data_IF_098624271868
#
_entry.id   IF_098624271868
#
_cell.length_a   1.000
_cell.length_b   1.000
_cell.length_c   1.000
_cell.angle_alpha   90.00
_cell.angle_beta   90.00
_cell.angle_gamma   90.00
#
_symmetry.space_group_name_H-M   'P 1'
#
loop_
_entity.id
_entity.type
_entity.pdbx_description
1 polymer ?
#
# COMPACT_ATOMS: atom_id res chain seq x y z
N UNK A 1 0.23 -8.63 24.20
CA UNK A 1 1.06 -8.83 23.11
C UNK A 1 0.98 -10.44 23.37
N UNK A 2 0.22 -10.48 21.44
CA UNK A 2 -0.47 -11.65 21.00
C UNK A 2 0.27 -12.66 20.74
N UNK A 3 1.17 -12.59 20.45
CA UNK A 3 2.36 -13.50 20.19
C UNK A 3 3.67 -12.98 20.83
N UNK A 4 4.45 -13.95 20.84
CA UNK A 4 6.08 -14.30 21.44
C UNK A 4 6.81 -13.60 20.23
N UNK A 5 6.60 -12.82 19.82
CA UNK A 5 7.43 -12.17 18.54
C UNK A 5 8.08 -10.76 18.83
N UNK A 6 8.81 -10.65 18.97
CA UNK A 6 10.21 -9.71 19.71
C UNK A 6 11.20 -9.01 18.56
N UNK A 7 10.87 -9.73 17.17
CA UNK A 7 11.92 -9.73 16.11
C UNK A 7 11.92 -8.29 15.77
N UNK A 8 10.28 -7.51 15.64
CA UNK A 8 10.20 -6.13 15.41
C UNK A 8 11.02 -5.43 16.26
N UNK A 9 10.11 -4.92 17.28
CA UNK A 9 10.96 -4.39 18.39
C UNK A 9 12.42 -4.41 18.42
N UNK A 10 12.66 -5.79 18.54
CA UNK A 10 14.56 -5.79 18.26
C UNK A 10 14.83 -4.92 17.37
N UNK A 11 14.84 -5.17 16.08
CA UNK A 11 15.00 -4.69 14.57
C UNK A 11 14.84 -3.16 14.87
N UNK A 12 13.39 -3.05 15.49
CA UNK A 12 13.49 -0.84 15.64
C UNK A 12 14.41 -0.67 16.62
N UNK A 13 14.87 -1.53 17.90
CA UNK A 13 15.64 -1.07 18.78
C UNK A 13 17.33 -0.47 18.20
N UNK A 14 17.53 -1.52 17.24
CA UNK A 14 18.71 -2.01 16.57
C UNK A 14 18.92 -0.25 14.84
N UNK A 15 17.68 -0.04 14.69
CA UNK A 15 17.26 1.29 13.49
C UNK A 15 17.61 2.82 14.70
N UNK A 16 17.06 2.88 15.95
CA UNK A 16 17.07 3.03 16.87
C UNK A 16 18.17 3.89 17.23
N UNK A 17 19.49 2.53 17.49
CA UNK A 17 20.66 2.69 17.70
C UNK A 17 21.38 3.74 16.63
N UNK A 18 21.15 2.90 15.52
CA UNK A 18 22.32 3.80 14.55
C UNK A 18 21.73 4.54 14.02
N UNK A 19 20.70 5.50 14.66
CA UNK A 19 20.35 6.85 14.45
C UNK A 19 20.31 7.51 15.96
N UNK A 20 20.62 6.90 16.81
CA UNK A 20 21.03 7.25 17.95
C UNK A 20 20.53 7.48 19.36
N UNK A 21 18.80 7.67 18.67
CA UNK A 21 17.77 7.82 19.63
C UNK A 21 16.30 7.38 18.84
N UNK A 22 15.53 6.84 19.89
CA UNK A 22 14.37 6.61 19.49
C UNK A 22 12.76 7.34 18.99
N UNK A 23 13.55 8.67 19.38
CA UNK A 23 13.16 10.40 19.14
C UNK A 23 13.51 10.24 17.53
N UNK A 24 14.76 10.50 17.17
CA UNK A 24 14.92 10.26 16.09
C UNK A 24 14.44 9.88 14.96
N UNK A 25 13.84 8.80 15.18
CA UNK A 25 12.99 7.66 14.01
C UNK A 25 11.81 8.29 13.34
N UNK A 26 10.57 9.21 14.32
CA UNK A 26 9.69 9.95 14.85
C UNK A 26 9.17 10.41 12.98
N UNK A 27 10.03 10.71 12.40
CA UNK A 27 10.43 11.92 11.55
C UNK A 27 10.91 10.66 10.15
N UNK A 28 10.95 9.46 10.18
CA UNK A 28 11.95 8.78 9.05
C UNK A 28 10.20 8.72 8.23
N UNK A 29 11.03 7.65 6.94
CA UNK A 29 10.25 7.91 5.47
C UNK A 29 10.19 6.76 5.11
N UNK A 30 9.20 6.06 4.36
CA UNK A 30 8.89 4.29 4.67
C UNK A 30 10.13 4.21 3.14
N UNK A 31 10.81 5.14 2.57
CA UNK A 31 11.35 4.83 1.40
C UNK A 31 13.18 4.87 2.58
N UNK A 32 13.63 5.74 3.17
CA UNK A 32 14.56 5.36 4.28
C UNK A 32 14.41 4.20 5.34
N UNK A 33 13.35 3.43 5.62
CA UNK A 33 13.55 2.13 5.70
C UNK A 33 13.20 1.05 4.77
N UNK A 34 12.89 1.51 3.68
CA UNK A 34 12.99 0.11 2.57
C UNK A 34 14.80 0.35 2.08
N UNK A 35 15.11 1.36 1.99
CA UNK A 35 16.80 1.87 1.48
C UNK A 35 17.75 0.82 3.07
N UNK A 36 17.61 0.70 3.69
CA UNK A 36 18.17 0.50 5.45
C UNK A 36 18.09 -0.97 5.16
N UNK A 37 17.10 -1.06 4.87
CA UNK A 37 16.37 -2.68 5.30
C UNK A 37 16.96 -3.69 4.30
N UNK A 38 16.72 -3.35 3.14
CA UNK A 38 17.32 -4.02 1.41
C UNK A 38 18.53 -3.77 1.07
N UNK A 39 19.42 -2.93 1.26
CA UNK A 39 20.33 -2.12 0.79
C UNK A 39 20.29 -2.10 -0.79
N UNK A 40 18.79 -1.76 -1.27
CA UNK A 40 18.65 -1.27 -2.56
C UNK A 40 18.31 0.04 -3.10
N UNK A 41 18.47 0.72 -3.55
CA UNK A 41 18.07 2.25 -3.99
C UNK A 41 16.85 2.27 -4.09
N UNK A 42 16.22 3.07 -3.37
CA UNK A 42 14.48 3.04 -3.94
C UNK A 42 14.21 4.45 -4.28
N UNK A 43 13.16 4.57 -4.63
CA UNK A 43 12.38 5.40 -5.66
C UNK A 43 11.08 5.97 -5.48
N UNK A 44 10.71 7.27 -5.20
CA UNK A 44 9.17 7.41 -4.66
C UNK A 44 8.78 8.11 -5.68
N UNK A 45 7.42 7.83 -6.33
CA UNK A 45 6.60 8.02 -7.51
C UNK A 45 5.84 8.85 -7.05
N UNK A 46 5.34 10.45 -7.04
CA UNK A 46 4.06 10.79 -6.90
C UNK A 46 2.78 10.28 -7.53
N UNK A 47 1.69 10.08 -6.74
CA UNK A 47 0.13 10.25 -7.68
C UNK A 47 -0.46 11.42 -7.17
N UNK A 48 -0.11 12.19 -8.53
CA UNK A 48 -0.93 13.79 -8.84
C UNK A 48 -1.78 13.37 -9.83
N UNK A 49 -3.48 13.44 -8.97
CA UNK A 49 -4.60 13.60 -9.61
C UNK A 49 -4.56 14.37 -10.76
N UNK A 50 -3.37 15.49 -11.21
CA UNK A 50 -3.25 16.45 -12.31
C UNK A 50 -2.75 15.60 -13.27
N UNK A 51 -2.12 14.38 -13.06
CA UNK A 51 -1.12 13.74 -13.99
C UNK A 51 -2.22 13.57 -15.26
N UNK A 52 -1.76 13.40 -16.27
CA UNK A 52 -2.87 13.12 -17.83
C UNK A 52 -2.88 11.49 -17.89
N UNK A 53 -3.81 11.39 -18.69
CA UNK A 53 -4.20 9.90 -18.92
C UNK A 53 -2.87 9.12 -19.02
N UNK A 54 -1.94 9.66 -19.94
CA UNK A 54 -0.02 9.38 -20.38
C UNK A 54 0.34 8.42 -19.29
N UNK A 55 0.33 9.50 -17.95
CA UNK A 55 1.14 9.69 -16.78
C UNK A 55 0.95 8.44 -16.10
N UNK A 56 -0.48 8.45 -15.80
CA UNK A 56 -1.70 7.02 -15.08
C UNK A 56 -0.93 5.62 -15.83
N UNK A 57 -0.67 5.97 -17.03
CA UNK A 57 -0.59 4.54 -18.02
C UNK A 57 0.81 3.94 -17.38
N UNK A 58 1.70 5.12 -17.40
CA UNK A 58 3.13 4.68 -17.22
C UNK A 58 3.55 4.53 -15.58
N UNK A 59 2.72 5.01 -14.79
CA UNK A 59 2.88 4.74 -13.16
C UNK A 59 2.40 3.23 -13.00
N UNK A 60 1.67 2.64 -13.86
CA UNK A 60 1.00 1.62 -13.53
C UNK A 60 2.05 0.49 -14.24
N UNK A 61 3.01 0.92 -15.52
CA UNK A 61 3.79 -0.29 -15.96
C UNK A 61 4.85 -0.21 -15.32
N UNK A 62 5.74 0.63 -14.50
CA UNK A 62 6.04 0.85 -13.59
C UNK A 62 6.00 0.03 -12.53
N UNK A 63 4.72 0.16 -11.48
CA UNK A 63 3.96 -0.01 -10.89
C UNK A 63 4.03 -2.41 -10.88
N UNK A 64 3.41 -2.40 -12.00
CA UNK A 64 3.80 -3.91 -12.68
C UNK A 64 4.78 -4.42 -12.98
N UNK A 65 5.72 -3.76 -13.42
CA UNK A 65 7.19 -4.32 -13.90
C UNK A 65 7.52 -4.36 -12.49
N UNK A 66 8.04 -3.27 -11.38
CA UNK A 66 8.19 -4.09 -10.25
C UNK A 66 7.60 -4.56 -9.50
N UNK A 67 6.52 -5.50 -9.35
CA UNK A 67 6.12 -5.78 -8.59
C UNK A 67 6.58 -7.66 -9.79
N UNK A 68 6.59 -7.48 -10.76
CA UNK A 68 6.89 -8.60 -11.13
C UNK A 68 8.62 -9.36 -11.04
N UNK A 69 9.10 -8.37 -11.16
CA UNK A 69 10.48 -8.18 -11.03
C UNK A 69 11.14 -8.73 -9.50
N UNK A 70 10.00 -8.32 -8.52
CA UNK A 70 10.45 -8.88 -7.40
C UNK A 70 10.55 -7.52 -6.42
N UNK A 71 10.46 -6.58 -6.36
CA UNK A 71 10.63 -5.01 -5.52
C UNK A 71 9.47 -4.75 -5.14
N UNK A 72 10.15 -4.20 -3.70
CA UNK A 72 8.84 -3.92 -2.46
C UNK A 72 8.12 -2.85 -3.01
N UNK A 73 7.09 -2.52 -2.73
CA UNK A 73 6.45 -1.69 -3.45
C UNK A 73 5.40 -1.03 -2.00
N UNK A 74 5.53 -0.03 -1.50
CA UNK A 74 5.16 0.97 0.13
C UNK A 74 3.95 1.36 -0.88
N UNK A 75 3.27 2.26 -0.28
CA UNK A 75 2.09 2.95 -0.81
C UNK A 75 1.94 3.77 0.36
N UNK A 76 1.69 5.11 0.16
CA UNK A 76 1.36 6.31 1.45
C UNK A 76 -0.42 6.73 0.87
N UNK A 77 -1.26 6.36 1.91
CA UNK A 77 -1.94 7.41 2.29
C UNK A 77 -1.99 8.91 2.59
N UNK A 78 -2.78 9.94 2.05
CA UNK A 78 -3.31 11.05 2.50
C UNK A 78 -3.08 12.37 1.53
N UNK A 79 -3.91 12.49 0.91
CA UNK A 79 -4.39 13.55 -0.04
C UNK A 79 -4.68 14.39 0.98
N UNK A 80 -4.51 15.87 0.76
CA UNK A 80 -4.96 16.75 1.66
C UNK A 80 -6.60 17.50 1.02
N UNK A 81 -6.53 16.75 0.08
CA UNK A 81 -8.10 17.24 -0.53
C UNK A 81 -9.11 16.70 0.05
N UNK A 82 -8.59 15.43 1.16
CA UNK A 82 -9.86 14.27 0.73
C UNK A 82 -9.97 14.35 3.20
N UNK A 83 -11.32 14.73 3.33
CA UNK A 83 -11.39 14.80 4.78
C UNK A 83 -10.97 13.58 5.63
N UNK A 84 -10.96 13.52 6.80
CA UNK A 84 -10.25 12.25 7.43
C UNK A 84 -11.85 11.05 7.27
N UNK A 85 -13.07 11.93 7.81
CA UNK A 85 -14.24 11.39 7.83
C UNK A 85 -14.37 10.38 6.88
N UNK A 86 -14.43 10.71 5.43
CA UNK A 86 -14.44 10.08 4.08
C UNK A 86 -13.57 9.00 3.79
N UNK A 87 -12.03 9.24 4.77
CA UNK A 87 -11.32 7.94 4.89
C UNK A 87 -11.63 7.17 5.84
N UNK A 88 -12.41 7.19 6.23
CA UNK A 88 -13.10 6.35 7.90
C UNK A 88 -14.57 5.81 7.17
N UNK A 89 -15.38 6.25 6.06
CA UNK A 89 -15.91 5.70 5.55
C UNK A 89 -15.78 5.05 4.54
N UNK A 90 -14.72 5.45 3.69
CA UNK A 90 -14.13 3.68 2.86
C UNK A 90 -13.24 3.20 3.84
N UNK A 91 -13.02 3.02 4.87
CA UNK A 91 -11.66 2.05 5.59
C UNK A 91 -10.38 2.65 5.23
N UNK A 92 -10.18 3.76 4.58
CA UNK A 92 -8.70 3.81 5.07
C UNK A 92 -8.73 4.85 6.28
N UNK A 93 -6.80 4.63 6.14
CA UNK A 93 -6.57 6.08 7.24
C UNK A 93 -5.89 6.92 6.47
N UNK A 94 -5.81 7.76 7.01
CA UNK A 94 -5.08 9.47 6.62
C UNK A 94 -3.72 9.04 6.88
N UNK A 95 -3.10 9.66 6.52
CA UNK A 95 -1.10 9.86 6.82
C UNK A 95 -0.62 8.40 7.09
N UNK A 96 -1.57 7.31 6.43
CA UNK A 96 -0.75 6.25 7.18
C UNK A 96 -0.06 5.18 5.79
N UNK A 97 0.68 3.93 6.30
CA UNK A 97 1.71 3.49 5.09
C UNK A 97 0.54 2.23 4.86
N UNK A 98 1.07 1.94 3.71
CA UNK A 98 0.62 0.38 3.24
C UNK A 98 1.21 -0.68 2.38
N UNK A 99 1.28 -1.68 1.99
CA UNK A 99 1.98 -2.34 1.36
C UNK A 99 1.41 -3.40 0.05
N UNK A 100 2.00 -2.77 -1.16
CA UNK A 100 1.23 -3.41 -1.88
C UNK A 100 2.06 -5.09 -2.60
N UNK A 101 1.12 -5.98 -2.11
CA UNK A 101 1.46 -7.43 -2.54
C UNK A 101 1.70 -7.85 -3.36
N UNK A 102 0.39 -7.34 -4.63
CA UNK A 102 0.08 -7.67 -5.87
C UNK A 102 -0.44 -7.23 -6.82
N UNK A 103 -0.21 -6.88 -8.10
CA UNK A 103 -0.75 -5.89 -9.10
C UNK A 103 -1.32 -6.73 -10.26
N UNK A 104 -1.93 -6.66 -10.33
CA UNK A 104 -2.91 -7.49 -11.70
C UNK A 104 -3.29 -6.78 -12.58
N UNK A 105 -3.30 -7.26 -14.03
CA UNK A 105 -4.79 -6.48 -14.96
C UNK A 105 -5.16 -8.19 -15.50
N UNK A 106 -6.94 -8.06 -15.14
CA UNK A 106 -7.20 -8.79 -15.75
C UNK A 106 -8.52 -8.14 -16.50
N UNK A 107 -8.50 -8.96 -18.25
CA UNK A 107 -9.79 -8.07 -18.87
C UNK A 107 -9.53 -6.54 -19.32
N UNK A 108 -8.68 -5.86 -18.43
CA UNK A 108 -8.73 -4.77 -18.56
C UNK A 108 -8.58 -3.76 -17.16
N UNK A 109 -9.73 -4.67 -16.19
CA UNK A 109 -9.27 -3.96 -15.01
C UNK A 109 -8.12 -4.13 -14.32
N UNK A 110 -7.55 -2.95 -13.54
CA UNK A 110 -6.58 -2.93 -13.07
C UNK A 110 -6.29 -3.07 -11.71
N UNK A 111 -6.11 -3.94 -10.70
CA UNK A 111 -6.75 -4.07 -9.43
C UNK A 111 -5.05 -4.22 -8.89
N UNK A 112 -5.04 -3.35 -7.48
CA UNK A 112 -3.89 -3.64 -6.48
C UNK A 112 -4.56 -4.54 -5.40
N UNK A 113 -3.63 -5.51 -4.62
CA UNK A 113 -3.82 -6.33 -3.87
C UNK A 113 -2.92 -5.27 -2.11
N UNK A 114 -3.47 -4.91 -1.89
CA UNK A 114 -2.83 -4.00 -0.66
C UNK A 114 -3.35 -4.19 0.97
N UNK A 115 -2.17 -4.32 1.59
CA UNK A 115 -2.05 -4.76 2.83
C UNK A 115 -1.65 -3.12 3.97
N UNK A 116 -2.96 -3.15 5.04
CA UNK A 116 -2.53 -2.27 5.99
C UNK A 116 -1.77 -3.33 7.30
N UNK A 117 -0.17 -2.69 7.72
CA UNK A 117 0.19 -3.30 8.27
C UNK A 117 -0.20 -3.29 9.81
N UNK A 118 -0.81 -2.89 10.42
CA UNK A 118 -2.01 -2.70 11.47
C UNK A 118 -3.44 -4.17 11.93
N UNK A 119 -3.36 -4.54 10.58
CA UNK A 119 -4.03 -5.55 10.39
C UNK A 119 -6.01 -5.07 10.81
N UNK A 120 -6.13 -4.15 10.87
CA UNK A 120 -7.37 -3.39 11.16
C UNK A 120 -7.76 -2.80 9.72
N UNK A 121 -9.00 -2.07 9.49
CA UNK A 121 -9.53 -1.15 8.21
C UNK A 121 -9.20 -1.87 7.11
N UNK A 122 -10.10 -2.39 7.01
CA UNK A 122 -10.40 -2.80 5.39
C UNK A 122 -11.34 -1.46 4.08
N UNK A 123 -10.85 -1.66 2.81
CA UNK A 123 -11.58 -1.16 1.75
C UNK A 123 -12.89 -1.32 1.80
N UNK A 124 -13.46 -0.74 2.01
CA UNK A 124 -15.65 -0.33 2.02
C UNK A 124 -15.79 -0.58 0.52
N UNK A 125 -15.11 -0.05 -0.42
CA UNK A 125 -15.55 0.51 -1.53
C UNK A 125 -15.57 -0.51 -2.54
N UNK A 126 -15.51 -0.16 -3.70
CA UNK A 126 -15.39 -1.57 -4.78
C UNK A 126 -14.49 -2.56 -5.14
N UNK A 127 -14.73 -3.80 -5.19
CA UNK A 127 -13.98 -4.80 -4.89
C UNK A 127 -13.85 -5.23 -3.24
N UNK A 128 -14.66 -5.18 -2.78
CA UNK A 128 -14.42 -4.74 -1.22
C UNK A 128 -15.09 -6.99 -1.11
N UNK A 129 -15.23 -7.71 -0.25
CA UNK A 129 -15.24 -9.39 -0.39
C UNK A 129 -16.80 -9.46 -0.83
N UNK A 130 -17.83 -8.52 -0.39
CA UNK A 130 -19.27 -9.04 -0.52
C UNK A 130 -19.63 -7.79 -2.29
N UNK A 131 -18.57 -7.34 -2.78
CA UNK A 131 -19.01 -6.54 -4.06
C UNK A 131 -19.44 -7.83 -5.15
N UNK A 132 -20.60 -6.89 -5.88
CA UNK A 132 -21.42 -8.09 -6.74
C UNK A 132 -19.90 -7.62 -8.73
N UNK A 133 -18.83 -7.34 -8.14
CA UNK A 133 -17.95 -7.03 -9.15
C UNK A 133 -17.41 -8.22 -9.28
N UNK A 134 -17.15 -8.88 -7.96
CA UNK A 134 -16.46 -10.53 -8.16
C UNK A 134 -17.12 -11.47 -9.32
N UNK A 135 -16.44 -11.97 -10.83
CA UNK A 135 -16.89 -13.28 -10.90
C UNK A 135 -16.25 -14.23 -10.74
N UNK A 136 -17.11 -15.48 -10.78
CA UNK A 136 -17.05 -16.63 -10.67
C UNK A 136 -14.57 -16.79 -11.03
N UNK A 137 -14.53 -16.52 -11.89
CA UNK A 137 -13.35 -16.70 -12.81
C UNK A 137 -12.26 -15.37 -12.24
N UNK A 138 -12.50 -13.95 -11.43
CA UNK A 138 -11.83 -13.17 -10.82
C UNK A 138 -11.38 -14.05 -9.57
N UNK A 139 -12.57 -14.18 -8.87
CA UNK A 139 -12.21 -14.92 -7.41
C UNK A 139 -11.55 -15.86 -7.18
N UNK A 140 -11.49 -16.85 -8.75
CA UNK A 140 -10.49 -18.35 -8.74
C UNK A 140 -8.89 -17.38 -9.17
N UNK A 141 -8.75 -16.18 -9.65
CA UNK A 141 -7.60 -15.85 -10.32
C UNK A 141 -7.08 -15.15 -8.96
N UNK A 142 -7.42 -14.15 -8.37
CA UNK A 142 -7.17 -13.31 -7.26
C UNK A 142 -7.46 -13.53 -6.10
N UNK A 143 -8.26 -14.72 -5.79
CA UNK A 143 -8.57 -15.41 -4.56
C UNK A 143 -9.34 -14.13 -3.71
N UNK A 144 -10.27 -13.47 -3.38
CA UNK A 144 -10.66 -12.59 -2.42
C UNK A 144 -10.27 -12.48 -1.19
N UNK A 145 -9.64 -11.57 -0.88
CA UNK A 145 -8.80 -11.10 0.88
C UNK A 145 -9.95 -11.66 1.67
N UNK A 146 -9.05 -12.23 2.78
CA UNK A 146 -10.02 -12.09 4.37
C UNK A 146 -9.65 -10.92 4.97
N UNK A 147 -10.72 -10.11 5.29
CA UNK A 147 -10.27 -8.70 6.02
C UNK A 147 -9.66 -9.14 7.14
N UNK A 148 -9.73 -9.96 7.85
CA UNK A 148 -8.63 -10.35 9.14
C UNK A 148 -7.55 -9.60 9.19
N UNK A 149 -6.62 -10.04 8.00
CA UNK A 149 -5.45 -10.11 7.90
C UNK A 149 -4.95 -8.27 7.41
N UNK A 150 -6.00 -7.59 7.53
CA UNK A 150 -6.04 -6.04 6.69
C UNK A 150 -5.55 -6.13 5.41
N UNK A 151 -6.05 -6.88 4.45
CA UNK A 151 -5.51 -7.16 3.21
C UNK A 151 -7.26 -7.11 2.37
N UNK A 152 -6.99 -6.27 1.57
CA UNK A 152 -8.30 -5.77 0.15
C UNK A 152 -7.41 -5.70 -0.98
N UNK A 153 -8.42 -6.05 -1.25
CA UNK A 153 -8.19 -5.44 -3.31
C UNK A 153 -8.99 -3.57 -3.20
N UNK A 154 -8.50 -3.22 -4.40
CA UNK A 154 -8.91 -2.00 -4.90
C UNK A 154 -8.68 -1.57 -6.28
N UNK A 155 -9.50 -0.59 -7.22
CA UNK A 155 -8.73 -0.53 -8.59
C UNK A 155 -7.79 0.84 -8.34
N UNK A 156 -6.90 0.62 -9.42
CA UNK A 156 -6.06 1.62 -9.78
C UNK A 156 -6.49 2.44 -9.60
N UNK A 157 -7.47 3.13 -10.31
CA UNK A 157 -8.37 4.40 -10.37
C UNK A 157 -8.46 4.83 -9.03
N UNK A 158 -9.01 3.97 -7.88
CA UNK A 158 -8.83 4.48 -6.31
C UNK A 158 -7.87 5.06 -5.77
N UNK A 159 -6.89 4.23 -6.41
CA UNK A 159 -5.37 4.50 -5.67
C UNK A 159 -5.03 5.49 -5.91
N UNK A 160 -5.16 6.40 -7.16
CA UNK A 160 -4.12 7.68 -7.71
C UNK A 160 -5.32 8.17 -7.15
N UNK A 161 -6.46 8.47 -6.51
CA UNK A 161 -7.91 9.21 -6.17
C UNK A 161 -7.21 9.23 -4.30
N UNK A 162 -6.78 8.10 -3.76
CA UNK A 162 -6.93 8.30 -1.91
C UNK A 162 -5.34 8.33 -1.70
N UNK A 163 -4.51 7.94 -2.61
CA UNK A 163 -3.09 7.89 -2.24
C UNK A 163 -2.24 9.05 -2.74
N UNK A 164 -1.06 9.42 -2.42
CA UNK A 164 -0.51 10.34 -2.71
C UNK A 164 1.27 10.14 -3.00
N UNK A 165 1.34 8.78 -3.08
CA UNK A 165 2.70 8.44 -3.41
C UNK A 165 3.06 6.62 -3.10
N UNK A 166 3.99 6.02 -4.12
CA UNK A 166 4.44 4.53 -4.06
C UNK A 166 5.64 5.03 -3.89
N UNK A 167 6.14 4.11 -3.28
CA UNK A 167 7.64 4.08 -2.61
C UNK A 167 8.28 2.73 -2.88
N UNK A 168 9.32 2.29 -4.22
CA UNK A 168 9.40 1.23 -4.40
C UNK A 168 11.30 0.95 -4.41
#
# INVERSE_FOLDING_TARGET
AKDKQLWVCLLEKAHAKLYGSYHALQSGSNLEGLVTLTGYPAESISFSSDQGEINQGLIWQTLFTCQKAGFLIGISCGQPEISEQEYEEIGLLSSHAYSVLQVRSISKLRLMHIRNPWGKYCWKGDWKIDSHLWTPELIEKLKPPKCDDGTFWISFEDVLKYFNKADI
#
